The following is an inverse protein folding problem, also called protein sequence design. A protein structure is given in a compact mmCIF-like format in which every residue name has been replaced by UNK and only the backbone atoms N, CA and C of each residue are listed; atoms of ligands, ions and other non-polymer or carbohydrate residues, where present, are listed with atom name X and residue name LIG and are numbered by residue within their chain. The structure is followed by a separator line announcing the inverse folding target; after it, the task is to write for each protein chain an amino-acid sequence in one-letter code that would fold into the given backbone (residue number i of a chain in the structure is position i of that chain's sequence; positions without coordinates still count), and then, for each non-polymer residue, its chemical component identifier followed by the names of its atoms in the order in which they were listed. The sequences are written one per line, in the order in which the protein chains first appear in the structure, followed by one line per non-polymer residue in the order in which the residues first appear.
data_IF_343625092966
#
_entry.id   IF_343625092966
#
_cell.length_a   1.000
_cell.length_b   1.000
_cell.length_c   1.000
_cell.angle_alpha   90.00
_cell.angle_beta   90.00
_cell.angle_gamma   90.00
#
_symmetry.space_group_name_H-M   'P 1'
#
loop_
_entity.id
_entity.type
_entity.pdbx_description
1 polymer ?
#
# COMPACT_ATOMS: atom_id res chain seq x y z
N UNK A 1 -6.12 -18.57 -25.89
CA UNK A 1 -5.78 -17.30 -25.76
C UNK A 1 -4.76 -16.90 -24.90
N UNK A 2 -4.12 -15.83 -26.09
CA UNK A 2 -2.30 -15.54 -25.59
C UNK A 2 -2.48 -14.35 -24.34
N UNK A 3 -1.75 -15.22 -23.52
CA UNK A 3 -1.53 -14.31 -22.09
C UNK A 3 -1.05 -13.30 -22.05
N UNK A 4 -1.55 -11.96 -23.09
CA UNK A 4 -0.36 -10.60 -23.09
C UNK A 4 0.59 -10.39 -21.92
N UNK A 5 1.50 -10.49 -21.71
CA UNK A 5 2.08 -9.98 -19.96
C UNK A 5 1.71 -8.45 -20.19
N UNK A 6 0.95 -8.41 -19.28
CA UNK A 6 0.29 -6.71 -18.99
C UNK A 6 1.83 -5.95 -18.56
N UNK A 7 2.04 -5.28 -19.38
CA UNK A 7 3.08 -4.10 -18.27
C UNK A 7 3.30 -3.84 -17.41
N UNK A 8 3.94 -4.09 -16.34
CA UNK A 8 4.40 -4.12 -14.64
C UNK A 8 3.80 -2.71 -14.38
N UNK A 9 4.58 -1.70 -15.06
CA UNK A 9 3.51 -0.01 -14.83
C UNK A 9 2.31 -0.21 -15.29
N UNK A 10 1.67 -0.55 -15.97
CA UNK A 10 0.49 -0.04 -16.43
C UNK A 10 -0.24 -0.80 -15.16
N UNK A 11 0.07 -2.25 -14.76
CA UNK A 11 -0.58 -2.37 -13.54
C UNK A 11 -0.62 -1.36 -12.60
N UNK A 12 0.63 -0.80 -11.84
CA UNK A 12 0.30 0.44 -10.97
C UNK A 12 -0.75 1.35 -11.04
N UNK A 13 -0.22 1.74 -12.59
CA UNK A 13 -1.55 2.82 -12.97
C UNK A 13 -2.62 2.65 -12.97
N UNK A 14 -3.24 1.12 -13.58
CA UNK A 14 -4.57 0.25 -13.30
C UNK A 14 -5.23 0.42 -11.95
N UNK A 15 -4.21 -0.25 -10.66
CA UNK A 15 -4.91 -0.05 -9.48
C UNK A 15 -4.64 1.31 -8.88
N UNK A 16 -4.47 2.37 -9.43
CA UNK A 16 -4.63 3.70 -8.69
C UNK A 16 -5.80 4.24 -9.66
N UNK A 17 -5.88 4.05 -10.39
CA UNK A 17 -7.04 5.05 -11.60
C UNK A 17 -8.47 3.58 -11.18
N UNK A 18 -8.28 2.31 -11.82
CA UNK A 18 -9.34 1.61 -11.91
C UNK A 18 -8.84 0.45 -10.75
N UNK A 19 -9.50 -0.14 -9.62
CA UNK A 19 -8.89 -1.13 -9.21
C UNK A 19 -9.33 -2.71 -8.84
N UNK A 20 -11.09 -2.29 -9.91
CA UNK A 20 -11.72 -3.38 -9.82
C UNK A 20 -11.34 -3.91 -11.30
N UNK A 21 -11.14 -3.07 -12.09
CA UNK A 21 -10.43 -3.66 -13.51
C UNK A 21 -9.13 -4.43 -13.41
N UNK A 22 -8.45 -3.62 -12.82
CA UNK A 22 -6.93 -3.86 -12.18
C UNK A 22 -6.93 -5.53 -11.59
N UNK A 23 -7.72 -5.62 -11.02
CA UNK A 23 -7.97 -6.60 -9.99
C UNK A 23 -8.26 -8.06 -10.57
N UNK A 24 -9.48 -8.24 -11.77
CA UNK A 24 -10.12 -8.77 -12.21
C UNK A 24 -8.81 -9.11 -13.32
N UNK A 25 -7.65 -8.47 -13.86
CA UNK A 25 -7.00 -8.83 -14.84
C UNK A 25 -5.83 -8.71 -15.12
N UNK A 26 -5.33 -8.32 -13.32
CA UNK A 26 -3.52 -8.08 -12.85
C UNK A 26 -3.42 -9.49 -12.19
N UNK A 27 -3.85 -9.20 -10.76
CA UNK A 27 -3.34 -10.38 -10.29
C UNK A 27 -3.45 -11.80 -10.71
N UNK A 28 -4.12 -12.53 -11.41
CA UNK A 28 -4.02 -13.63 -12.32
C UNK A 28 -2.62 -13.72 -12.78
N UNK A 29 -1.72 -12.84 -13.33
CA UNK A 29 -0.61 -12.88 -14.56
C UNK A 29 0.64 -12.58 -13.65
N UNK A 30 0.44 -11.76 -12.26
CA UNK A 30 1.58 -11.24 -11.69
C UNK A 30 1.73 -12.14 -10.39
N UNK A 31 3.51 -12.52 -10.40
CA UNK A 31 4.20 -13.40 -9.23
C UNK A 31 3.88 -12.09 -7.87
N UNK A 32 3.41 -13.08 -7.00
CA UNK A 32 3.46 -12.44 -6.14
C UNK A 32 4.72 -11.37 -4.94
N UNK A 33 6.00 -12.25 -5.59
CA UNK A 33 7.05 -11.28 -5.20
C UNK A 33 6.91 -9.95 -5.68
N UNK A 34 6.17 -9.81 -6.93
CA UNK A 34 6.22 -8.31 -7.40
C UNK A 34 5.20 -7.66 -6.61
N UNK A 35 4.41 -7.73 -6.02
CA UNK A 35 2.90 -7.17 -5.23
C UNK A 35 3.69 -6.96 -4.29
N UNK A 36 4.98 -7.82 -3.50
CA UNK A 36 5.46 -6.87 -2.37
C UNK A 36 6.41 -6.19 -2.25
N UNK A 37 6.79 -6.03 -3.36
CA UNK A 37 7.96 -5.12 -4.12
C UNK A 37 7.08 -3.79 -4.59
N UNK A 38 5.79 -3.81 -4.18
CA UNK A 38 4.85 -2.44 -4.57
C UNK A 38 4.90 -2.00 -3.13
N UNK A 39 4.13 -2.74 -2.19
CA UNK A 39 4.52 -2.55 -0.82
C UNK A 39 5.79 -2.22 -0.18
N UNK A 40 6.42 -2.97 -0.71
CA UNK A 40 7.96 -2.31 0.40
C UNK A 40 8.08 -0.93 -0.27
N UNK A 41 8.29 -0.88 -1.11
CA UNK A 41 9.04 0.39 -2.33
C UNK A 41 8.03 1.55 -2.10
N UNK A 42 6.54 1.24 -1.61
CA UNK A 42 5.49 2.47 -1.48
C UNK A 42 5.58 2.74 0.25
N UNK A 43 6.01 1.84 0.85
CA UNK A 43 6.50 2.34 2.71
C UNK A 43 7.97 3.17 3.01
N UNK A 44 8.65 1.93 2.22
CA UNK A 44 9.83 3.06 2.09
C UNK A 44 9.77 4.35 1.84
N UNK A 45 9.34 4.66 1.03
CA UNK A 45 9.25 6.59 0.23
C UNK A 45 8.37 6.89 1.47
N UNK A 46 7.32 6.27 1.80
CA UNK A 46 6.20 7.00 2.88
C UNK A 46 6.85 7.18 4.28
N UNK A 47 7.90 6.14 4.74
CA UNK A 47 8.12 6.08 6.08
C UNK A 47 9.89 7.08 5.87
N UNK A 48 10.61 7.28 4.79
CA UNK A 48 11.57 8.31 4.16
C UNK A 48 11.08 9.52 3.95
N UNK A 49 9.89 9.80 3.60
CA UNK A 49 9.70 11.36 3.39
C UNK A 49 9.01 11.34 5.09
N UNK A 50 8.84 10.82 6.07
CA UNK A 50 8.38 11.38 7.40
C UNK A 50 10.06 11.42 8.18
N UNK A 51 11.06 10.52 7.43
CA UNK A 51 12.56 10.74 8.24
C UNK A 51 12.85 12.21 7.77
N UNK A 52 12.43 12.60 6.46
CA UNK A 52 13.11 13.97 5.46
C UNK A 52 12.49 14.73 6.49
N UNK A 53 11.31 14.67 6.94
CA UNK A 53 10.29 15.87 7.32
C UNK A 53 10.89 16.34 8.53
N UNK A 54 11.26 15.41 9.59
CA UNK A 54 11.56 15.34 10.68
C UNK A 54 13.26 16.32 10.56
N UNK A 55 14.27 15.61 9.53
CA UNK A 55 15.39 16.10 9.40
C UNK A 55 15.33 17.81 9.01
N UNK A 56 14.44 18.03 8.15
CA UNK A 56 14.33 19.51 7.92
C UNK A 56 13.31 20.68 9.37
N UNK A 57 13.08 19.98 10.04
CA UNK A 57 12.77 20.37 11.03
C UNK A 57 13.92 20.58 11.98
N UNK A 58 14.91 19.89 12.07
CA UNK A 58 16.36 19.78 13.43
C UNK A 58 16.06 18.72 14.04
N UNK A 59 14.79 17.94 13.98
CA UNK A 59 14.40 17.27 15.29
C UNK A 59 15.39 15.94 14.96
N UNK A 60 15.70 15.14 13.78
CA UNK A 60 16.57 13.79 13.66
C UNK A 60 17.35 13.96 13.01
N UNK A 61 18.61 13.13 12.58
CA UNK A 61 19.90 13.10 12.23
C UNK A 61 19.32 12.21 10.68
N UNK A 62 20.00 12.84 9.64
CA UNK A 62 20.46 12.31 8.06
C UNK A 62 20.40 10.49 8.68
N UNK A 63 21.07 10.26 9.07
CA UNK A 63 21.03 8.58 9.41
C UNK A 63 19.21 7.78 10.05
N UNK A 64 18.44 9.21 10.70
CA UNK A 64 17.46 8.90 10.69
C UNK A 64 16.14 8.55 9.29
N UNK A 65 16.64 9.27 8.34
CA UNK A 65 15.73 8.91 7.47
C UNK A 65 16.37 7.44 6.60
N UNK A 66 17.38 6.87 6.56
CA UNK A 66 17.83 6.37 6.34
C UNK A 66 17.39 5.11 6.94
N UNK A 67 17.39 4.92 8.21
CA UNK A 67 16.39 3.70 8.99
C UNK A 67 15.16 3.99 8.76
N UNK A 68 14.80 4.99 8.81
CA UNK A 68 12.88 5.02 8.38
C UNK A 68 12.88 4.53 7.14
N UNK A 69 13.66 4.86 5.83
CA UNK A 69 13.44 3.73 4.55
C UNK A 69 13.48 2.48 4.95
N UNK A 70 14.53 2.08 5.63
CA UNK A 70 14.54 0.82 5.78
C UNK A 70 13.57 0.01 6.81
N UNK A 71 12.92 0.90 7.88
CA UNK A 71 12.02 0.57 8.49
C UNK A 71 10.11 0.33 7.60
N UNK A 72 10.66 1.35 6.45
CA UNK A 72 9.45 1.27 5.82
C UNK A 72 9.58 0.17 4.63
N UNK A 73 10.35 -0.69 4.05
CA UNK A 73 10.77 -1.98 3.62
C UNK A 73 10.26 -2.57 4.56
N UNK A 74 10.94 -3.11 5.71
CA UNK A 74 10.21 -4.02 6.62
C UNK A 74 8.74 -3.92 6.64
N UNK A 75 8.10 -2.78 7.30
CA UNK A 75 6.75 -2.66 7.18
C UNK A 75 6.08 -3.30 6.31
N UNK A 76 6.19 -2.59 4.74
CA UNK A 76 5.51 -2.95 3.45
C UNK A 76 5.96 -4.94 3.47
N UNK A 77 6.92 -5.34 3.61
CA UNK A 77 7.11 -6.73 3.18
C UNK A 77 6.18 -8.02 4.83
N UNK A 78 6.11 -7.10 5.27
CA UNK A 78 5.31 -8.09 6.81
C UNK A 78 4.19 -7.49 7.29
N UNK A 79 3.43 -5.89 7.05
CA UNK A 79 2.66 -5.84 8.17
C UNK A 79 1.46 -5.73 7.00
N UNK A 80 1.95 -5.36 5.84
CA UNK A 80 0.65 -5.51 4.92
C UNK A 80 0.36 -6.55 4.44
N UNK A 81 1.32 -7.63 3.85
CA UNK A 81 0.99 -9.36 3.55
C UNK A 81 -0.08 -9.89 5.00
N UNK A 82 0.83 -9.29 5.92
CA UNK A 82 0.06 -9.60 7.45
C UNK A 82 -1.46 -9.37 7.30
N UNK A 83 -1.88 -8.13 6.99
CA UNK A 83 -3.64 -7.45 6.79
C UNK A 83 -3.85 -8.24 5.85
N UNK A 84 -3.29 -8.46 4.82
CA UNK A 84 -4.00 -9.26 4.07
C UNK A 84 -4.31 -10.63 4.16
N UNK A 85 -3.57 -11.61 4.81
CA UNK A 85 -3.69 -12.51 5.41
C UNK A 85 -5.08 -12.74 6.75
N UNK A 86 -4.84 -11.64 7.06
CA UNK A 86 -5.33 -11.66 8.47
C UNK A 86 -7.55 -11.35 8.25
N UNK A 87 -7.04 -10.29 7.21
CA UNK A 87 -8.46 -9.86 6.37
C UNK A 87 -9.39 -10.83 5.71
N UNK A 88 -8.21 -12.32 4.78
CA UNK A 88 -8.64 -13.91 4.18
C UNK A 88 -8.95 -14.56 5.15
N UNK A 89 -8.27 -14.64 6.03
CA UNK A 89 -9.15 -15.17 6.98
C UNK A 89 -10.35 -15.44 8.02
N UNK A 90 -10.33 -13.74 8.36
CA UNK A 90 -11.85 -13.58 9.12
C UNK A 90 -12.99 -13.81 7.63
N UNK A 91 -12.41 -13.65 6.26
CA UNK A 91 -12.95 -13.50 5.68
C UNK A 91 -14.00 -15.20 4.73
N UNK A 92 -13.03 -16.00 5.25
CA UNK A 92 -13.29 -17.03 5.03
C UNK A 92 -14.23 -17.94 5.66
N UNK A 93 -14.63 -17.41 6.92
CA UNK A 93 -16.36 -17.69 7.00
C UNK A 93 -17.15 -17.19 5.67
N UNK A 94 -16.91 -16.74 5.14
CA UNK A 94 -18.19 -15.82 4.53
C UNK A 94 -18.09 -16.70 2.46
N UNK A 95 -17.02 -17.70 2.91
CA UNK A 95 -17.03 -19.14 1.78
C UNK A 95 -16.34 -18.24 0.46
N UNK A 96 -15.64 -17.30 0.66
CA UNK A 96 -14.47 -16.76 -0.32
C UNK A 96 -13.72 -18.07 -1.58
N UNK A 97 -14.06 -17.61 -2.54
CA UNK A 97 -13.30 -19.06 -3.45
C UNK A 97 -11.68 -18.29 -3.56
N UNK A 98 -11.18 -17.08 -3.21
CA UNK A 98 -9.87 -16.39 -2.97
C UNK A 98 -8.77 -17.07 -2.39
N UNK A 99 -7.67 -17.59 -3.36
CA UNK A 99 -6.24 -17.63 -2.31
C UNK A 99 -5.93 -16.90 -1.45
N UNK A 100 -5.33 -17.20 0.12
CA UNK A 100 -4.58 -16.74 0.45
C UNK A 100 -3.54 -15.58 -0.42
N UNK A 101 -2.76 -16.35 -1.06
CA UNK A 101 -1.92 -15.22 -2.29
C UNK A 101 -2.70 -14.61 -3.29
N UNK A 102 -3.33 -14.88 -3.37
CA UNK A 102 -4.72 -13.56 -4.40
C UNK A 102 -4.67 -12.76 -2.98
N UNK A 103 -5.24 -12.89 -2.13
CA UNK A 103 -5.82 -11.58 -0.90
C UNK A 103 -3.94 -10.85 -0.66
N UNK A 104 -3.20 -11.44 -0.07
CA UNK A 104 -1.77 -11.00 -0.02
C UNK A 104 -1.49 -9.68 -1.19
N UNK A 105 -1.69 -10.86 -2.22
CA UNK A 105 -1.26 -10.06 -3.65
C UNK A 105 -1.75 -8.53 -4.00
N UNK A 106 -3.21 -8.96 -4.01
CA UNK A 106 -4.37 -7.63 -4.16
C UNK A 106 -4.53 -6.35 -2.60
N UNK A 107 -3.26 -6.94 -1.48
CA UNK A 107 -3.73 -6.35 -0.83
C UNK A 107 -2.01 -5.61 -0.75
N UNK A 108 -0.92 -5.82 -1.34
CA UNK A 108 0.48 -5.30 -1.22
C UNK A 108 0.06 -4.61 -2.90
N UNK A 109 -0.37 -4.79 -3.65
CA UNK A 109 -0.87 -3.75 -5.00
C UNK A 109 -2.02 -2.76 -4.29
N UNK A 110 -2.59 -2.85 -3.78
CA UNK A 110 -3.66 -1.76 -3.06
C UNK A 110 -2.80 -0.62 -3.09
N UNK A 111 -1.32 -0.50 -2.55
CA UNK A 111 -0.35 0.48 -2.01
C UNK A 111 0.27 0.77 -3.30
N UNK A 112 0.00 0.57 -4.59
CA UNK A 112 0.01 0.94 -6.04
C UNK A 112 -0.31 2.77 -6.13
N UNK A 113 -0.89 3.19 -5.13
CA UNK A 113 -1.05 5.27 -5.69
C UNK A 113 -0.21 5.50 -4.00
N UNK A 114 -0.07 4.38 -3.56
CA UNK A 114 1.24 5.55 -2.26
C UNK A 114 2.60 5.01 -2.88
N UNK A 115 2.56 3.99 -3.53
CA UNK A 115 4.13 4.10 -4.07
C UNK A 115 4.21 5.20 -5.34
N UNK A 116 2.69 5.80 -6.25
CA UNK A 116 3.09 6.87 -6.47
C UNK A 116 3.19 8.01 -5.89
N UNK A 117 2.48 7.90 -5.03
CA UNK A 117 2.72 9.69 -3.98
C UNK A 117 3.73 9.54 -3.69
N UNK A 118 4.60 8.43 -3.24
CA UNK A 118 5.77 8.36 -2.38
C UNK A 118 6.77 9.10 -3.27
N UNK A 119 6.92 8.15 -4.71
CA UNK A 119 7.94 8.93 -5.62
C UNK A 119 7.49 10.68 -5.47
N UNK A 120 6.81 11.13 -5.97
CA UNK A 120 6.17 12.51 -5.83
C UNK A 120 6.82 12.86 -4.73
N UNK A 121 6.35 12.55 -3.89
CA UNK A 121 6.82 13.04 -2.41
C UNK A 121 8.04 13.23 -1.93
N UNK A 122 9.18 12.23 -2.04
CA UNK A 122 10.37 12.78 -2.64
C UNK A 122 10.70 13.61 -3.36
N UNK A 123 10.37 13.53 -4.56
CA UNK A 123 10.68 14.95 -5.42
C UNK A 123 10.56 16.06 -5.19
N UNK A 124 9.20 15.89 -4.91
CA UNK A 124 9.08 17.65 -4.31
C UNK A 124 9.41 18.18 -3.10
N UNK A 125 9.68 16.88 -2.13
CA UNK A 125 10.91 16.84 -0.56
C UNK A 125 12.36 17.75 -0.61
N UNK A 126 12.91 17.37 -2.20
CA UNK A 126 14.21 17.47 -2.41
C UNK A 126 14.34 18.94 -4.02
N UNK A 127 13.22 18.90 -4.12
CA UNK A 127 12.76 20.14 -5.22
C UNK A 127 12.80 21.29 -4.63
N UNK A 128 12.02 21.30 -3.67
CA UNK A 128 10.88 22.50 -3.16
C UNK A 128 11.56 22.52 -1.59
N UNK A 129 12.27 21.45 -0.91
CA UNK A 129 12.29 21.70 0.24
C UNK A 129 10.95 21.70 1.18
N UNK A 130 9.71 20.85 0.70
CA UNK A 130 8.44 20.70 1.00
C UNK A 130 8.45 19.89 2.38
N UNK A 131 7.54 19.75 3.55
CA UNK A 131 7.27 18.54 3.98
C UNK A 131 6.52 17.61 3.70
N UNK A 132 6.43 16.78 3.16
CA UNK A 132 5.58 15.86 1.91
C UNK A 132 5.17 14.42 2.55
N UNK A 133 5.42 13.90 3.78
CA UNK A 133 4.84 12.85 4.53
C UNK A 133 3.40 12.91 4.86
N UNK A 134 2.46 13.98 5.08
CA UNK A 134 1.17 14.42 4.97
C UNK A 134 0.72 14.07 3.80
N UNK A 135 0.66 15.23 2.95
CA UNK A 135 0.52 15.84 1.65
C UNK A 135 0.50 14.64 0.55
N UNK A 136 1.87 13.88 0.51
CA UNK A 136 1.90 12.74 -0.13
C UNK A 136 2.11 11.39 0.62
N UNK A 137 2.63 11.37 1.31
CA UNK A 137 2.49 10.03 2.38
C UNK A 137 1.01 9.31 2.82
N UNK A 138 0.52 10.12 3.65
CA UNK A 138 -0.97 9.77 4.30
C UNK A 138 -1.65 9.86 3.18
N UNK A 139 -1.77 11.02 1.96
CA UNK A 139 -2.88 10.56 1.19
C UNK A 139 -2.78 9.34 0.03
N UNK A 140 -1.06 9.26 -0.32
CA UNK A 140 -1.32 7.71 -0.75
C UNK A 140 -1.50 6.58 -0.19
N UNK A 141 -1.54 6.27 1.13
CA UNK A 141 -2.53 5.76 2.34
C UNK A 141 -3.76 5.22 1.76
N UNK A 142 -4.69 6.86 2.12
CA UNK A 142 -5.51 6.85 2.00
C UNK A 142 -6.01 6.54 0.53
N UNK A 143 -5.23 6.98 -0.31
CA UNK A 143 -6.23 6.68 -2.14
C UNK A 143 -5.43 4.63 -2.10
N UNK A 144 -4.86 3.82 -1.42
CA UNK A 144 -5.03 2.47 -1.07
C UNK A 144 -6.19 2.17 -0.86
N UNK A 145 -6.86 2.87 -0.31
CA UNK A 145 -8.53 3.04 0.63
C UNK A 145 -9.31 2.12 -0.66
N UNK A 146 -9.58 2.34 -1.59
CA UNK A 146 -10.25 2.31 -2.71
C UNK A 146 -9.88 0.93 -3.13
N UNK A 147 -8.65 0.64 -3.55
CA UNK A 147 -7.99 -0.73 -4.26
C UNK A 147 -8.25 -1.92 -2.82
N UNK A 148 -8.89 -1.53 -1.61
CA UNK A 148 -8.77 -2.43 -0.45
C UNK A 148 -10.39 -2.82 -0.37
N UNK A 149 -11.06 -1.58 -0.58
CA UNK A 149 -12.18 -2.11 -0.50
C UNK A 149 -12.90 -2.78 -1.66
N UNK A 150 -12.36 -2.41 -2.62
CA UNK A 150 -12.39 -3.43 -4.05
C UNK A 150 -12.00 -4.91 -3.70
N UNK A 151 -10.52 -5.11 -3.30
CA UNK A 151 -10.23 -6.32 -3.25
C UNK A 151 -10.88 -7.26 -1.73
N UNK A 152 -11.19 -6.34 -0.89
CA UNK A 152 -12.16 -6.89 -0.22
C UNK A 152 -13.88 -7.68 -0.51
N UNK A 153 -14.16 -6.75 -1.57
CA UNK A 153 -15.62 -6.82 -2.16
C UNK A 153 -15.52 -8.02 -3.18
N UNK A 154 -14.12 -8.29 -3.69
CA UNK A 154 -13.79 -9.71 -4.81
C UNK A 154 -13.91 -10.60 -3.92
N UNK A 155 -13.46 -10.79 -2.49
CA UNK A 155 -13.14 -11.73 -1.61
C UNK A 155 -14.54 -12.10 -1.17
N UNK A 156 -15.77 -10.81 -1.02
CA UNK A 156 -16.80 -11.26 -0.31
C UNK A 156 -18.16 -11.81 -0.92
N UNK A 157 -17.62 -12.01 -2.61
CA UNK A 157 -18.71 -12.04 -3.90
C UNK A 157 -19.71 -10.63 -3.74
N UNK A 158 -18.94 -9.58 -4.05
CA UNK A 158 -19.45 -8.57 -4.32
C UNK A 158 -20.39 -7.87 -3.15
N UNK A 159 -20.20 -8.19 -2.10
CA UNK A 159 -20.97 -7.87 -0.33
C UNK A 159 -20.04 -6.23 -0.15
N UNK A 160 -20.52 -5.16 -0.37
CA UNK A 160 -19.88 -3.38 -0.07
C UNK A 160 -20.64 -3.25 2.19
N UNK A 161 -21.03 -4.05 2.25
CA UNK A 161 -21.18 -3.25 3.79
C UNK A 161 -20.11 -4.35 4.78
N UNK A 162 -19.44 -5.44 4.14
CA UNK A 162 -18.27 -6.02 4.69
C UNK A 162 -16.97 -5.08 4.55
N UNK A 163 -17.07 -5.01 3.19
CA UNK A 163 -15.62 -4.37 2.71
C UNK A 163 -15.06 -3.14 2.74
N UNK A 164 -16.20 -2.24 3.38
CA UNK A 164 -16.12 -0.70 3.68
C UNK A 164 -15.47 -1.02 5.38
N UNK A 165 -16.50 -1.46 6.19
CA UNK A 165 -15.31 -1.26 7.47
C UNK A 165 -14.37 -1.96 7.73
N UNK A 166 -14.08 -2.98 7.01
CA UNK A 166 -12.84 -4.16 6.92
C UNK A 166 -11.65 -3.02 5.97
N UNK A 167 -12.03 -2.25 5.27
CA UNK A 167 -10.80 -1.55 4.87
C UNK A 167 -10.55 -0.67 5.55
N UNK A 168 -11.39 0.50 6.15
CA UNK A 168 -11.28 1.33 7.28
C UNK A 168 -10.52 0.84 8.18
N UNK A 169 -10.46 -0.20 9.15
CA UNK A 169 -9.99 -0.65 9.91
C UNK A 169 -8.31 -1.32 9.41
N UNK A 170 -8.25 -1.49 8.18
CA UNK A 170 -6.83 -1.72 7.92
C UNK A 170 -6.30 -0.70 7.46
N UNK A 171 -6.89 0.43 6.73
CA UNK A 171 -6.26 1.58 6.99
C UNK A 171 -6.00 2.36 7.96
N UNK A 172 -7.32 2.40 9.40
CA UNK A 172 -6.82 3.03 10.69
C UNK A 172 -5.23 2.29 11.29
N UNK A 173 -5.49 0.86 11.07
CA UNK A 173 -3.79 0.15 11.49
C UNK A 173 -3.09 0.34 11.00
N UNK A 174 -2.56 1.12 9.47
CA UNK A 174 -1.44 1.45 8.91
C UNK A 174 -1.41 2.60 9.13
N UNK A 175 -2.56 3.81 9.39
CA UNK A 175 -2.41 5.38 9.33
C UNK A 175 -1.53 5.54 11.34
N UNK A 176 -2.34 4.44 12.04
CA UNK A 176 -1.92 4.45 14.04
C UNK A 176 -0.55 4.10 13.88
N UNK A 177 0.41 2.64 13.10
CA UNK A 177 1.43 2.44 13.22
C UNK A 177 2.18 3.76 12.56
N UNK A 178 1.81 3.98 11.72
CA UNK A 178 2.77 5.37 11.11
C UNK A 178 3.00 6.12 12.25
N UNK A 179 1.66 6.62 12.64
CA UNK A 179 1.85 8.04 14.12
C UNK A 179 2.37 7.61 14.85
N UNK A 180 2.62 6.49 15.55
CA UNK A 180 4.02 5.72 16.73
C UNK A 180 5.43 5.98 15.92
N UNK A 181 5.33 5.54 15.15
CA UNK A 181 6.85 5.93 14.25
C UNK A 181 6.94 7.02 14.01
N UNK A 182 6.04 8.26 13.77
CA UNK A 182 6.43 9.58 13.80
C UNK A 182 7.17 10.29 15.54
N UNK A 183 7.08 9.55 16.42
CA UNK A 183 7.01 10.20 17.32
C UNK A 183 8.26 9.52 18.22
N UNK A 184 8.66 8.45 17.57
CA UNK A 184 10.10 8.00 17.80
C UNK A 184 11.62 8.88 17.74
#
# INVERSE_FOLDING_TARGET
MKKTKTPIFRTIISMMISPATALKSAVAGIPWFFSLGVSALAFAFFFMQTGLDLYKTGQKGLQFVMLSAGAGIVYGITVIPLLGAIIWVILKLTKSDKSIGWAISSFCLSYSGALIYGICGILFSFVFGWKTSIAFGVTGVLWATGPIIMSIREMTGGKSTLSIPLATIAGAVVLFTWSFFGKI
#
